data_IF_566389484791
#
_entry.id   IF_566389484791
#
_cell.length_a   1.000
_cell.length_b   1.000
_cell.length_c   1.000
_cell.angle_alpha   90.00
_cell.angle_beta   90.00
_cell.angle_gamma   90.00
#
_symmetry.space_group_name_H-M   'P 1'
#
loop_
_entity.id
_entity.type
_entity.pdbx_description
1 polymer ?
#
# COMPACT_ATOMS: atom_id res chain seq x y z
N UNK A 1 16.83 -3.87 -10.18
CA UNK A 1 16.41 -5.35 -9.97
C UNK A 1 15.42 -5.07 -8.75
N UNK A 2 13.97 -5.77 -9.38
CA UNK A 2 13.27 -5.40 -8.25
C UNK A 2 11.64 -6.57 -8.55
N UNK A 3 10.54 -6.10 -7.71
CA UNK A 3 9.96 -7.61 -8.00
C UNK A 3 8.65 -6.55 -9.89
N UNK A 4 8.26 -7.52 -10.17
CA UNK A 4 7.16 -6.91 -11.37
C UNK A 4 6.13 -5.80 -10.67
N UNK A 5 5.36 -6.97 -9.73
CA UNK A 5 4.24 -6.07 -8.99
C UNK A 5 4.37 -6.15 -7.50
N UNK A 6 4.76 -5.48 -6.44
CA UNK A 6 4.60 -5.06 -5.40
C UNK A 6 3.80 -6.29 -4.18
N UNK A 7 4.24 -6.82 -4.02
CA UNK A 7 2.78 -7.73 -2.68
C UNK A 7 2.64 -6.85 -1.85
N UNK A 8 1.36 -6.30 -1.84
CA UNK A 8 0.81 -5.47 -0.66
C UNK A 8 -0.42 -6.21 -0.66
N UNK A 9 -0.64 -6.24 1.15
CA UNK A 9 -2.03 -6.83 1.68
C UNK A 9 -2.02 -6.08 2.67
N UNK A 10 -3.58 -5.84 2.83
CA UNK A 10 -3.87 -5.31 4.81
C UNK A 10 -3.63 -6.27 5.56
N UNK A 11 -2.86 -5.56 6.49
CA UNK A 11 -2.55 -6.04 7.89
C UNK A 11 -3.66 -6.17 8.61
N UNK A 12 -3.48 -7.73 9.69
CA UNK A 12 -4.20 -8.13 10.34
C UNK A 12 -4.58 -7.19 11.67
N UNK A 13 -3.25 -6.87 12.19
CA UNK A 13 -3.19 -5.81 13.17
C UNK A 13 -3.33 -3.97 12.58
N UNK A 14 -4.30 -3.64 12.98
CA UNK A 14 -4.38 -2.06 12.57
C UNK A 14 -3.11 -1.31 13.32
N UNK A 15 -2.25 -1.95 14.15
CA UNK A 15 -1.21 -1.01 14.51
C UNK A 15 -0.31 -0.80 13.42
N UNK A 16 -0.47 -1.72 12.78
CA UNK A 16 1.23 -2.21 11.54
C UNK A 16 0.72 -1.02 10.38
N UNK A 17 -0.51 -0.09 10.55
CA UNK A 17 -1.07 0.74 9.34
C UNK A 17 -1.90 0.00 8.89
N UNK A 18 -2.29 0.47 7.16
CA UNK A 18 -3.40 0.56 6.37
C UNK A 18 -2.92 -0.58 4.84
N UNK A 19 -1.19 -0.54 4.89
CA UNK A 19 -0.80 -1.23 3.86
C UNK A 19 0.24 -1.97 4.65
N UNK A 20 0.16 -3.01 4.34
CA UNK A 20 1.95 -3.73 4.44
C UNK A 20 2.27 -4.49 3.08
N UNK A 21 3.56 -4.28 2.73
CA UNK A 21 4.09 -4.95 1.53
C UNK A 21 5.34 -5.92 2.24
N UNK A 22 5.19 -7.33 1.70
CA UNK A 22 5.98 -8.33 1.90
C UNK A 22 6.50 -8.69 0.24
N UNK A 23 6.84 -8.10 -0.33
CA UNK A 23 7.83 -7.99 -1.51
C UNK A 23 9.29 -8.16 -1.07
N UNK A 24 9.88 -7.71 0.00
CA UNK A 24 10.87 -8.01 0.51
C UNK A 24 11.16 -9.85 1.55
N UNK A 25 10.56 -10.60 1.57
CA UNK A 25 10.40 -12.16 1.09
C UNK A 25 10.99 -12.35 -0.12
N UNK A 26 10.03 -11.89 -0.77
CA UNK A 26 10.58 -12.30 -2.47
C UNK A 26 11.81 -12.13 -2.54
N UNK A 27 12.19 -10.65 -2.45
CA UNK A 27 13.54 -10.22 -3.01
C UNK A 27 14.33 -10.77 -2.22
N UNK A 28 14.68 -11.50 -1.11
CA UNK A 28 15.27 -12.39 -0.27
C UNK A 28 15.98 -13.11 -0.93
N UNK A 29 15.02 -14.05 -1.16
CA UNK A 29 15.74 -15.13 -2.78
C UNK A 29 16.18 -14.81 -3.90
N UNK A 30 16.00 -13.72 -4.08
CA UNK A 30 16.53 -13.14 -5.44
C UNK A 30 17.94 -12.38 -5.57
N UNK A 31 17.97 -11.82 -4.34
CA UNK A 31 19.35 -11.13 -3.45
C UNK A 31 20.31 -11.40 -2.61
N UNK A 32 20.00 -12.83 -2.25
CA UNK A 32 20.77 -13.47 -0.97
C UNK A 32 20.80 -12.93 0.35
N UNK A 33 20.03 -11.54 0.45
CA UNK A 33 20.08 -10.61 1.75
C UNK A 33 18.71 -11.06 2.84
N UNK A 34 19.01 -10.87 3.88
CA UNK A 34 17.56 -11.15 4.60
C UNK A 34 16.58 -10.16 4.55
N UNK A 35 15.62 -10.44 4.67
CA UNK A 35 14.39 -10.00 4.36
C UNK A 35 14.03 -8.60 5.13
N UNK A 36 14.34 -8.54 6.05
CA UNK A 36 14.26 -7.36 6.85
C UNK A 36 15.55 -6.43 6.61
N UNK A 37 16.66 -6.59 6.22
CA UNK A 37 17.84 -5.44 5.77
C UNK A 37 16.83 -5.08 4.18
N UNK A 38 16.58 -5.74 3.23
CA UNK A 38 15.72 -4.88 2.40
C UNK A 38 14.51 -4.33 2.70
N UNK A 39 13.76 -4.72 3.87
CA UNK A 39 12.79 -3.76 3.79
C UNK A 39 13.16 -2.68 5.19
N UNK A 40 14.29 -2.79 5.49
CA UNK A 40 14.90 -1.25 6.03
C UNK A 40 15.28 -0.71 4.88
N UNK A 41 16.01 -1.33 3.48
CA UNK A 41 16.67 -0.58 2.69
C UNK A 41 15.29 0.29 2.22
N UNK A 42 14.56 -0.61 1.95
CA UNK A 42 12.89 0.03 1.32
C UNK A 42 12.65 1.24 1.67
N UNK A 43 11.71 0.88 3.12
CA UNK A 43 11.42 2.25 4.36
C UNK A 43 12.49 3.14 4.39
N UNK A 44 13.70 2.80 4.24
CA UNK A 44 14.95 4.39 4.32
C UNK A 44 14.94 4.83 2.97
N UNK A 45 14.38 4.14 1.70
CA UNK A 45 14.45 5.39 0.50
C UNK A 45 13.24 5.56 -0.11
N UNK A 46 11.96 6.04 1.30
CA UNK A 46 10.38 6.55 0.88
C UNK A 46 10.66 7.80 1.77
N UNK A 47 11.04 8.95 1.13
CA UNK A 47 10.31 10.19 1.47
C UNK A 47 9.51 10.51 1.76
N UNK A 48 9.23 11.08 3.00
CA UNK A 48 7.69 11.46 3.41
C UNK A 48 7.51 12.77 3.16
N UNK A 49 6.66 12.90 2.22
CA UNK A 49 6.58 14.34 1.42
C UNK A 49 5.41 15.39 2.86
N UNK A 50 6.07 16.51 3.21
CA UNK A 50 5.02 16.99 3.93
C UNK A 50 3.80 17.22 3.81
N UNK A 51 3.49 17.60 2.74
CA UNK A 51 1.81 17.73 2.06
C UNK A 51 1.40 16.24 1.53
N UNK A 52 2.43 14.91 2.12
CA UNK A 52 2.05 13.85 1.52
C UNK A 52 0.47 12.86 1.97
N UNK A 53 0.18 11.45 2.19
CA UNK A 53 -1.08 10.74 2.56
C UNK A 53 -0.39 10.23 3.77
N UNK A 54 0.61 9.47 3.61
CA UNK A 54 1.38 8.72 4.76
C UNK A 54 1.97 9.50 5.80
N UNK A 55 2.19 9.07 7.12
CA UNK A 55 2.77 9.39 7.97
C UNK A 55 3.42 8.86 8.54
N UNK A 56 3.69 7.64 8.18
CA UNK A 56 4.87 6.69 8.26
C UNK A 56 4.54 5.28 6.91
N UNK A 57 6.20 5.25 7.09
CA UNK A 57 6.84 3.59 6.47
C UNK A 57 8.17 3.22 7.69
N UNK A 58 7.67 2.08 7.85
CA UNK A 58 8.65 1.23 8.66
C UNK A 58 9.00 -0.26 8.53
N UNK A 59 9.70 -0.38 8.43
CA UNK A 59 10.58 -2.03 8.00
C UNK A 59 10.19 -2.41 9.61
N UNK A 60 9.42 -3.36 9.63
CA UNK A 60 9.35 -4.56 10.60
C UNK A 60 9.64 -5.89 10.57
N UNK A 61 10.44 -6.70 11.75
CA UNK A 61 10.71 -8.07 11.07
C UNK A 61 9.38 -8.74 11.31
N UNK A 62 9.28 -9.88 10.48
CA UNK A 62 11.04 -10.45 9.87
C UNK A 62 10.86 -10.04 8.62
N UNK A 63 10.82 -9.22 8.09
CA UNK A 63 10.60 -8.67 6.47
C UNK A 63 9.64 -7.63 6.20
N UNK A 64 8.79 -7.11 6.89
CA UNK A 64 7.78 -6.46 5.79
C UNK A 64 8.02 -4.61 6.31
N UNK A 65 7.60 -4.25 5.18
CA UNK A 65 7.64 -2.55 5.13
C UNK A 65 5.80 -2.47 4.97
N UNK A 66 5.74 -1.64 6.08
CA UNK A 66 4.13 -1.08 6.82
C UNK A 66 4.21 0.47 6.63
N UNK A 67 2.85 0.53 5.95
CA UNK A 67 2.34 2.41 5.60
C UNK A 67 1.40 2.64 6.21
N UNK A 68 1.61 3.49 7.18
CA UNK A 68 0.64 4.18 7.78
C UNK A 68 0.03 5.76 7.23
N UNK A 69 -1.51 5.84 6.87
CA UNK A 69 -1.49 6.76 6.30
C UNK A 69 -1.88 8.09 7.42
N UNK A 70 -1.69 9.29 6.81
CA UNK A 70 -2.69 10.52 7.09
C UNK A 70 -4.18 10.60 7.46
N UNK A 71 -4.86 10.06 8.12
CA UNK A 71 -6.15 10.21 8.12
C UNK A 71 -6.83 11.99 8.28
N UNK A 72 -5.73 12.69 8.58
CA UNK A 72 -6.42 14.05 8.65
C UNK A 72 -6.23 14.76 7.40
N UNK A 73 -5.22 14.08 6.18
CA UNK A 73 -5.43 14.77 5.06
C UNK A 73 -6.08 12.92 4.34
N UNK A 74 -6.17 12.34 4.14
CA UNK A 74 -6.60 11.05 3.32
C UNK A 74 -8.44 11.23 3.63
N UNK A 75 -8.57 11.42 4.61
CA UNK A 75 -9.86 11.12 4.96
C UNK A 75 -11.00 12.57 4.06
N UNK A 76 -10.72 14.26 4.46
CA UNK A 76 -10.78 14.93 3.35
C UNK A 76 -11.18 14.67 2.14
N UNK A 77 -10.31 13.85 1.13
CA UNK A 77 -10.27 13.37 -0.23
C UNK A 77 -11.59 12.49 -0.39
N UNK A 78 -11.12 11.36 0.55
CA UNK A 78 -12.63 10.35 0.26
C UNK A 78 -14.10 11.00 0.42
N UNK A 79 -13.93 11.70 1.46
CA UNK A 79 -15.56 12.07 1.78
C UNK A 79 -15.65 13.15 0.62
N UNK A 80 -15.05 14.06 0.27
CA UNK A 80 -15.22 14.71 -1.31
C UNK A 80 -15.59 13.87 -2.58
N UNK A 81 -14.26 12.96 -2.70
CA UNK A 81 -14.72 12.04 -3.94
C UNK A 81 -16.06 11.09 -3.94
N UNK A 82 -16.98 10.57 -2.50
CA UNK A 82 -18.04 10.27 -2.01
C UNK A 82 -19.12 11.61 -2.91
N UNK A 83 -19.08 12.97 -2.40
CA UNK A 83 -19.93 13.48 -2.36
C UNK A 83 -20.20 14.24 -4.07
N UNK A 84 -18.89 14.28 -4.90
CA UNK A 84 -18.81 14.29 -6.47
C UNK A 84 -19.38 13.13 -6.69
N UNK A 85 -19.30 12.06 -6.33
CA UNK A 85 -19.46 10.81 -7.21
C UNK A 85 -20.78 10.52 -6.98
N UNK A 86 -21.75 10.94 -5.86
CA UNK A 86 -23.20 10.42 -5.58
C UNK A 86 -23.25 9.21 -5.89
N UNK A 87 -24.30 8.86 -6.27
CA UNK A 87 -24.99 7.53 -6.47
C UNK A 87 -24.35 7.06 -7.47
N UNK A 88 -22.79 7.27 -8.17
CA UNK A 88 -21.79 6.91 -8.59
C UNK A 88 -20.70 6.36 -8.36
N UNK A 89 -20.78 6.69 -6.87
CA UNK A 89 -19.24 6.19 -5.42
C UNK A 89 -18.67 4.45 -6.11
N UNK A 90 -17.79 3.83 -5.99
CA UNK A 90 -17.71 2.78 -5.96
C UNK A 90 -17.75 1.96 -6.76
N UNK A 91 -18.28 2.40 -8.36
CA UNK A 91 -18.67 2.31 -9.89
C UNK A 91 -17.51 2.31 -10.36
N UNK A 92 -17.20 1.33 -11.09
CA UNK A 92 -15.71 0.67 -11.57
C UNK A 92 -16.34 0.60 -12.94
N UNK A 93 -15.53 0.94 -14.17
CA UNK A 93 -15.22 0.60 -15.20
C UNK A 93 -15.01 -0.98 -15.86
N UNK A 94 -14.32 -1.94 -14.52
CA UNK A 94 -13.81 -3.44 -14.75
C UNK A 94 -15.28 -4.09 -14.96
N UNK A 95 -14.99 -4.97 -16.61
CA UNK A 95 -15.59 -5.40 -17.27
C UNK A 95 -16.40 -4.66 -18.48
N UNK A 96 -16.42 -3.13 -18.45
CA UNK A 96 -16.16 -2.69 -19.82
C UNK A 96 -15.88 -3.65 -21.21
N UNK A 97 -17.22 -3.42 -22.23
CA UNK A 97 -16.91 -4.11 -23.20
C UNK A 97 -17.30 -5.80 -23.01
N UNK A 98 -17.41 -6.26 -21.58
CA UNK A 98 -17.65 -7.67 -21.48
C UNK A 98 -19.17 -7.99 -21.48
N UNK A 99 -19.85 -8.80 -21.84
CA UNK A 99 -20.96 -9.42 -21.72
C UNK A 99 -20.98 -10.63 -20.63
N UNK A 100 -21.50 -10.31 -19.00
CA UNK A 100 -22.22 -11.34 -18.47
C UNK A 100 -23.61 -11.54 -18.38
N UNK A 101 -23.82 -13.10 -18.80
CA UNK A 101 -24.87 -13.95 -18.70
C UNK A 101 -25.07 -14.31 -16.57
N UNK A 102 -26.28 -13.86 -16.32
CA UNK A 102 -26.40 -14.06 -14.73
C UNK A 102 -27.33 -15.46 -15.19
#
# INVERSE_FOLDING_TARGET
MGVEEPQLEIPKDPQFGEVSCTSPFVLSKKLGSPPLEIARQLASSIELERDGLLIRVEARAPGYVNFKVDWSRYSPLVVESVIEQRDYYGRTQVGEGQSVFL
#
